data_IF_228432780012
#
_entry.id   IF_228432780012
#
_cell.length_a   1.000
_cell.length_b   1.000
_cell.length_c   1.000
_cell.angle_alpha   90.00
_cell.angle_beta   90.00
_cell.angle_gamma   90.00
#
_symmetry.space_group_name_H-M   'P 1'
#
loop_
_entity.id
_entity.type
_entity.pdbx_description
1 polymer ?
#
# COMPACT_ATOMS: atom_id res chain seq x y z
N UNK A 1 -13.49 13.89 11.70
CA UNK A 1 -14.10 12.55 11.78
C UNK A 1 -13.87 11.58 10.31
N UNK A 2 -13.12 10.90 10.47
CA UNK A 2 -13.22 9.71 9.34
C UNK A 2 -14.02 8.89 9.24
N UNK A 3 -14.41 8.44 8.21
CA UNK A 3 -14.95 7.16 8.03
C UNK A 3 -13.38 5.96 7.19
N UNK A 4 -13.69 5.28 8.17
CA UNK A 4 -13.08 3.77 8.12
C UNK A 4 -14.20 2.66 6.94
N UNK A 5 -13.63 2.04 6.01
CA UNK A 5 -14.51 1.53 4.75
C UNK A 5 -13.50 0.30 4.79
N UNK A 6 -13.67 -1.03 5.70
CA UNK A 6 -12.67 -2.44 4.94
C UNK A 6 -13.77 -3.17 4.01
N UNK A 7 -13.26 -4.14 3.64
CA UNK A 7 -12.91 -4.57 2.21
C UNK A 7 -12.15 -6.24 2.86
N UNK A 8 -13.21 -7.05 2.72
CA UNK A 8 -12.16 -8.20 3.09
C UNK A 8 -12.36 -9.07 1.39
N UNK A 9 -11.13 -10.08 1.42
CA UNK A 9 -11.46 -10.43 -0.37
C UNK A 9 -11.53 -12.32 0.84
N UNK A 10 -12.19 -13.44 0.27
CA UNK A 10 -12.47 -14.53 0.23
C UNK A 10 -10.82 -15.31 -0.28
N UNK A 11 -10.74 -16.73 -0.02
CA UNK A 11 -10.13 -17.57 -0.85
C UNK A 11 -10.30 -17.85 -2.64
N UNK A 12 -12.05 -17.37 -2.55
CA UNK A 12 -12.47 -17.18 -4.16
C UNK A 12 -12.73 -16.16 -4.91
N UNK A 13 -11.55 -15.06 -4.22
CA UNK A 13 -11.88 -13.86 -4.74
C UNK A 13 -13.31 -12.56 -4.65
N UNK A 14 -13.82 -13.74 -3.88
CA UNK A 14 -15.57 -12.77 -3.40
C UNK A 14 -15.09 -11.38 -2.31
N UNK A 15 -15.36 -10.08 -2.97
CA UNK A 15 -15.07 -8.98 -2.00
C UNK A 15 -15.95 -8.63 -1.14
N UNK A 16 -16.26 -8.10 -0.17
CA UNK A 16 -17.17 -7.66 0.46
C UNK A 16 -16.87 -6.87 1.60
N UNK A 17 -17.90 -5.96 1.93
CA UNK A 17 -17.58 -5.09 2.84
C UNK A 17 -17.85 -5.41 4.29
N UNK A 18 -16.87 -5.38 4.81
CA UNK A 18 -16.99 -6.05 6.24
C UNK A 18 -17.13 -5.29 7.34
N UNK A 19 -16.97 -4.07 7.29
CA UNK A 19 -17.11 -2.79 8.10
C UNK A 19 -17.16 -1.50 7.64
N UNK A 20 -17.55 -0.56 8.09
CA UNK A 20 -17.45 0.71 7.96
C UNK A 20 -18.22 1.45 8.69
N UNK A 21 -16.88 2.38 9.90
CA UNK A 21 -16.45 2.18 11.11
C UNK A 21 -16.21 4.00 11.36
N UNK A 22 -17.31 4.98 12.00
CA UNK A 22 -16.65 6.31 12.03
C UNK A 22 -15.65 6.34 13.09
N UNK A 23 -14.45 6.78 12.73
CA UNK A 23 -13.64 7.29 13.62
C UNK A 23 -13.57 8.75 13.91
N UNK A 24 -13.56 8.37 15.41
CA UNK A 24 -13.28 9.93 16.13
C UNK A 24 -11.88 10.49 15.75
N UNK A 25 -10.74 9.27 16.26
CA UNK A 25 -9.44 9.63 16.37
C UNK A 25 -9.09 8.69 15.22
N UNK A 26 -8.29 8.35 14.59
CA UNK A 26 -7.54 7.68 13.39
C UNK A 26 -6.08 7.54 14.86
N UNK A 27 -6.20 6.24 15.61
CA UNK A 27 -5.03 5.91 16.41
C UNK A 27 -5.03 4.36 16.88
N UNK A 28 -3.79 4.16 17.37
CA UNK A 28 -3.47 2.65 16.98
C UNK A 28 -4.75 1.91 18.26
N UNK A 29 -4.81 2.74 19.43
CA UNK A 29 -6.02 2.05 20.21
C UNK A 29 -7.33 2.00 19.42
N UNK A 30 -7.92 2.62 18.71
CA UNK A 30 -8.86 2.68 17.93
C UNK A 30 -9.02 1.75 16.94
N UNK A 31 -7.76 1.36 16.23
CA UNK A 31 -7.50 0.49 14.98
C UNK A 31 -7.43 -0.90 16.14
N UNK A 32 -6.87 -0.98 16.89
CA UNK A 32 -6.29 -2.59 17.59
C UNK A 32 -8.19 -2.79 18.32
N UNK A 33 -8.84 -2.13 18.51
CA UNK A 33 -10.52 -2.34 19.25
C UNK A 33 -11.41 -2.65 17.68
N UNK A 34 -10.92 -2.53 16.97
CA UNK A 34 -11.71 -2.63 15.56
C UNK A 34 -11.43 -4.05 15.15
N UNK A 35 -9.95 -4.42 15.02
CA UNK A 35 -9.64 -5.52 15.08
C UNK A 35 -9.73 -6.14 15.80
N UNK A 36 -9.81 -6.21 17.15
CA UNK A 36 -10.50 -6.86 18.15
C UNK A 36 -11.98 -7.72 17.57
N UNK A 37 -12.84 -6.65 17.17
CA UNK A 37 -14.14 -6.82 16.58
C UNK A 37 -14.11 -7.65 15.61
N UNK A 38 -12.81 -7.64 14.52
CA UNK A 38 -13.39 -8.04 13.40
C UNK A 38 -12.89 -10.07 13.90
N UNK A 39 -11.45 -9.99 14.63
CA UNK A 39 -11.58 -11.51 15.40
C UNK A 39 -12.95 -12.02 16.22
N UNK A 40 -13.46 -11.31 16.76
CA UNK A 40 -14.63 -11.87 17.62
C UNK A 40 -15.65 -12.11 16.65
N UNK A 41 -15.70 -11.49 15.68
CA UNK A 41 -16.59 -12.22 14.43
C UNK A 41 -15.92 -13.14 13.72
N UNK A 42 -15.16 -13.80 13.90
CA UNK A 42 -14.12 -15.07 13.37
C UNK A 42 -12.98 -14.80 12.15
N UNK A 43 -12.76 -13.46 12.23
CA UNK A 43 -11.92 -13.29 11.41
C UNK A 43 -10.36 -13.35 12.04
N UNK A 44 -9.97 -14.54 12.13
CA UNK A 44 -8.70 -15.08 12.54
C UNK A 44 -7.28 -14.63 12.48
N UNK A 45 -7.45 -14.50 10.72
CA UNK A 45 -6.45 -14.33 10.40
C UNK A 45 -6.35 -13.66 9.01
N UNK A 46 -5.32 -13.20 8.55
CA UNK A 46 -5.32 -12.27 7.54
C UNK A 46 -3.86 -12.76 6.97
N UNK A 47 -3.72 -12.81 5.36
CA UNK A 47 -2.09 -13.36 4.31
C UNK A 47 -1.95 -11.95 4.72
N UNK A 48 -2.88 -11.00 3.69
CA UNK A 48 -2.34 -9.64 3.14
C UNK A 48 -3.62 -8.68 3.66
N UNK A 49 -2.91 -7.29 3.80
CA UNK A 49 -3.60 -5.98 4.53
C UNK A 49 -2.96 -4.91 3.81
N UNK A 50 -3.63 -4.63 2.75
CA UNK A 50 -3.85 -3.36 2.22
C UNK A 50 -3.87 -1.75 2.88
N UNK A 51 -3.60 -0.89 3.17
CA UNK A 51 -3.80 0.35 3.87
C UNK A 51 -3.45 1.63 3.00
N UNK A 52 -3.80 2.58 3.66
CA UNK A 52 -2.50 3.72 3.84
C UNK A 52 -1.28 3.50 4.60
N UNK A 53 -0.50 4.69 4.61
CA UNK A 53 0.52 4.22 5.78
C UNK A 53 0.68 4.92 7.15
N UNK A 54 -0.71 5.17 7.32
CA UNK A 54 -0.99 5.81 8.46
C UNK A 54 -0.02 5.36 9.67
N UNK A 55 0.90 5.93 10.54
CA UNK A 55 1.44 4.76 11.34
C UNK A 55 0.91 4.15 12.41
N UNK A 56 -0.15 5.07 13.05
CA UNK A 56 -0.95 3.86 14.14
C UNK A 56 -1.80 2.39 13.27
N UNK A 57 -2.37 2.92 12.13
CA UNK A 57 -3.14 1.95 11.93
C UNK A 57 -2.12 0.85 11.09
N UNK A 58 -0.73 0.76 10.46
CA UNK A 58 0.30 -0.39 10.38
C UNK A 58 0.78 -0.72 11.44
N UNK A 59 0.78 0.03 12.58
CA UNK A 59 1.08 -0.50 14.05
C UNK A 59 0.04 -1.45 14.78
N UNK A 60 -1.12 -0.74 14.26
CA UNK A 60 -1.93 -1.58 14.77
C UNK A 60 -1.84 -3.45 14.10
N UNK A 61 -2.08 -3.31 12.56
CA UNK A 61 -1.96 -4.28 11.71
C UNK A 61 -1.00 -5.17 12.13
N UNK A 62 0.14 -4.86 12.45
CA UNK A 62 1.63 -5.35 12.65
C UNK A 62 1.08 -6.39 14.60
N UNK A 63 0.28 -5.73 14.98
CA UNK A 63 0.29 -6.29 16.42
C UNK A 63 -0.98 -7.76 16.40
N UNK A 64 -2.17 -7.11 15.52
CA UNK A 64 -3.55 -7.60 15.88
C UNK A 64 -3.16 -8.96 14.60
N UNK A 65 -2.33 -8.84 13.58
CA UNK A 65 -2.10 -9.94 12.78
C UNK A 65 -0.63 -9.52 12.09
N UNK A 66 0.40 -10.83 13.14
CA UNK A 66 1.45 -10.15 13.41
C UNK A 66 1.76 -11.63 11.61
N UNK A 67 1.23 -12.35 11.15
CA UNK A 67 1.69 -13.58 10.08
C UNK A 67 0.58 -12.92 8.77
N UNK A 68 0.36 -11.63 9.12
CA UNK A 68 -0.12 -11.08 7.42
C UNK A 68 0.65 -10.24 7.06
N UNK A 69 1.16 -10.04 5.96
CA UNK A 69 2.01 -9.18 4.81
C UNK A 69 1.76 -7.90 4.70
N UNK A 70 1.63 -6.94 5.22
CA UNK A 70 1.04 -5.76 5.15
C UNK A 70 2.02 -4.78 3.52
N UNK A 71 1.27 -4.37 2.97
CA UNK A 71 1.12 -3.42 1.93
C UNK A 71 0.73 -2.33 1.55
N UNK A 72 1.36 -0.90 1.43
CA UNK A 72 0.68 0.10 0.97
C UNK A 72 -0.10 0.04 0.15
N UNK A 73 -1.07 1.03 0.33
CA UNK A 73 -2.05 1.17 -0.99
C UNK A 73 -1.70 2.44 -2.02
N UNK A 74 -1.47 1.63 -3.08
CA UNK A 74 -1.11 2.27 -4.38
C UNK A 74 -1.85 3.56 -4.59
N UNK A 75 -2.68 3.48 -4.80
CA UNK A 75 -3.69 4.79 -4.34
C UNK A 75 -3.81 5.93 -3.85
N UNK A 76 -3.16 5.64 -2.56
CA UNK A 76 -3.04 6.62 -1.38
C UNK A 76 -1.73 6.89 -2.00
N UNK A 77 -0.65 5.87 -1.86
CA UNK A 77 0.53 6.43 -2.58
C UNK A 77 0.99 7.28 -3.50
N UNK A 78 0.20 6.88 -4.56
CA UNK A 78 0.38 7.91 -5.93
C UNK A 78 -0.37 9.73 -5.55
N UNK A 79 -1.74 9.62 -4.61
CA UNK A 79 -2.31 10.48 -4.32
C UNK A 79 -1.09 11.35 -3.18
N UNK A 80 -0.63 11.01 -2.45
CA UNK A 80 0.08 11.52 -1.52
C UNK A 80 1.63 12.27 -2.18
N UNK A 81 2.34 11.39 -3.26
CA UNK A 81 3.29 11.98 -4.50
C UNK A 81 2.73 13.21 -5.03
N UNK A 82 1.53 12.96 -5.48
CA UNK A 82 1.40 14.10 -6.37
C UNK A 82 0.74 15.18 -6.08
N UNK A 83 1.09 15.26 -4.64
CA UNK A 83 0.87 16.45 -4.03
C UNK A 83 2.07 17.60 -4.10
N UNK A 84 3.05 17.14 -4.13
CA UNK A 84 4.14 18.22 -4.62
C UNK A 84 4.73 17.81 -5.63
N UNK A 85 3.83 17.21 -7.14
CA UNK A 85 4.54 17.57 -8.18
C UNK A 85 3.08 18.87 -8.95
N UNK A 86 4.03 19.60 -9.84
CA UNK A 86 3.84 20.65 -10.25
C UNK A 86 2.04 20.22 -11.09
N UNK A 87 1.40 20.85 -11.39
CA UNK A 87 -0.10 20.55 -12.09
C UNK A 87 0.49 20.18 -13.49
N UNK A 88 0.99 21.05 -14.00
CA UNK A 88 1.37 20.53 -15.43
C UNK A 88 2.40 19.29 -15.75
N UNK A 89 2.80 18.91 -14.53
CA UNK A 89 3.72 17.68 -14.98
C UNK A 89 2.94 16.53 -14.47
N UNK A 90 1.84 16.38 -13.56
CA UNK A 90 1.20 15.47 -13.11
C UNK A 90 0.71 14.21 -13.94
N UNK A 91 0.24 14.57 -14.92
CA UNK A 91 0.32 13.81 -15.95
C UNK A 91 1.29 12.69 -16.41
N UNK A 92 2.35 13.88 -17.17
CA UNK A 92 3.66 12.53 -17.45
C UNK A 92 3.69 11.96 -16.24
N UNK A 93 3.95 12.62 -15.03
CA UNK A 93 4.31 11.68 -13.63
C UNK A 93 3.65 10.83 -13.28
N UNK A 94 2.75 10.91 -13.24
CA UNK A 94 1.66 9.65 -13.03
C UNK A 94 1.89 7.99 -14.19
N UNK A 95 2.09 8.45 -15.47
CA UNK A 95 2.26 7.84 -16.48
C UNK A 95 3.42 6.75 -15.99
N UNK A 96 4.40 7.62 -15.62
CA UNK A 96 6.05 7.28 -15.64
C UNK A 96 5.74 6.58 -14.17
N UNK A 97 5.08 7.15 -12.74
CA UNK A 97 4.77 5.48 -11.79
C UNK A 97 4.44 4.61 -12.30
N UNK A 98 3.12 4.73 -12.78
CA UNK A 98 2.41 3.37 -13.36
C UNK A 98 3.31 2.43 -14.17
N UNK A 99 4.44 2.98 -14.76
CA UNK A 99 5.23 2.18 -15.63
C UNK A 99 6.19 0.64 -14.59
N UNK A 100 6.40 1.44 -13.08
CA UNK A 100 6.87 0.78 -12.09
C UNK A 100 5.72 -0.25 -11.84
N UNK A 101 4.98 -0.45 -11.55
CA UNK A 101 3.30 -1.39 -11.22
C UNK A 101 3.48 -1.77 -12.14
N UNK A 102 3.33 -1.76 -13.34
CA UNK A 102 3.15 -2.34 -14.93
C UNK A 102 4.83 -2.79 -15.17
N UNK A 103 5.99 -3.02 -14.34
CA UNK A 103 7.21 -3.79 -14.31
C UNK A 103 6.69 -5.33 -14.51
N UNK A 104 7.38 -6.30 -15.35
CA UNK A 104 7.37 -7.94 -15.73
C UNK A 104 8.13 -8.40 -13.92
N UNK A 105 9.30 -7.72 -13.67
CA UNK A 105 9.97 -8.62 -12.36
C UNK A 105 10.11 -6.97 -11.42
N UNK A 106 10.49 -7.57 -10.40
CA UNK A 106 10.91 -6.65 -9.14
C UNK A 106 12.41 -5.93 -10.01
N UNK A 107 13.01 -6.33 -10.23
CA UNK A 107 14.27 -5.77 -10.90
C UNK A 107 13.74 -4.58 -11.64
N UNK A 108 13.11 -4.98 -12.87
CA UNK A 108 12.69 -3.68 -13.65
C UNK A 108 12.07 -3.15 -13.04
N UNK A 109 11.23 -3.34 -11.80
CA UNK A 109 10.33 -2.04 -11.14
C UNK A 109 11.26 -1.54 -10.44
N UNK A 110 12.18 -1.78 -9.29
CA UNK A 110 13.31 -1.15 -8.90
C UNK A 110 14.28 0.14 -9.56
N UNK A 111 14.52 -0.65 -11.22
CA UNK A 111 15.33 0.07 -12.18
C UNK A 111 14.85 1.15 -12.76
N UNK A 112 13.60 1.05 -12.18
CA UNK A 112 12.18 2.22 -13.27
C UNK A 112 12.21 3.06 -11.89
N UNK A 113 11.79 2.86 -10.92
CA UNK A 113 12.10 3.84 -9.58
C UNK A 113 12.93 4.49 -9.33
N UNK A 114 14.32 3.77 -9.89
CA UNK A 114 15.71 4.66 -9.76
C UNK A 114 15.41 5.64 -10.81
N UNK A 115 15.33 5.16 -12.01
CA UNK A 115 14.83 6.28 -13.56
C UNK A 115 13.84 7.06 -12.85
N UNK A 116 13.29 6.95 -12.07
CA UNK A 116 12.16 8.06 -11.79
C UNK A 116 13.03 8.64 -11.15
N UNK A 117 13.88 8.45 -9.72
CA UNK A 117 14.20 9.36 -8.94
C UNK A 117 15.26 10.40 -9.50
N UNK A 118 16.23 9.46 -10.61
CA UNK A 118 17.17 10.92 -11.26
C UNK A 118 16.77 11.52 -12.37
N UNK A 119 15.95 11.33 -12.64
CA UNK A 119 15.27 11.85 -13.39
C UNK A 119 14.62 13.35 -13.22
N UNK A 120 13.85 12.88 -12.32
CA UNK A 120 12.87 13.77 -11.32
C UNK A 120 13.70 14.86 -10.36
N UNK A 121 14.94 14.42 -9.81
CA UNK A 121 15.46 14.90 -8.75
C UNK A 121 15.91 16.55 -9.49
N UNK A 122 16.83 16.23 -10.35
CA UNK A 122 17.27 17.33 -11.22
C UNK A 122 16.22 18.23 -11.92
N UNK A 123 15.01 18.47 -11.75
CA UNK A 123 13.67 19.11 -12.15
C UNK A 123 13.21 19.90 -11.27
N UNK A 124 13.34 19.71 -9.83
CA UNK A 124 12.69 20.76 -8.76
C UNK A 124 13.57 21.43 -7.72
N UNK A 125 13.06 22.57 -7.49
CA UNK A 125 14.48 23.20 -7.31
C UNK A 125 14.49 23.56 -5.66
N UNK A 126 13.51 22.56 -5.01
CA UNK A 126 13.70 22.16 -3.53
C UNK A 126 13.78 20.36 -3.68
N UNK A 127 15.25 20.11 -3.76
CA UNK A 127 15.27 19.01 -3.86
C UNK A 127 15.91 18.07 -2.95
N UNK A 128 15.97 18.29 -2.01
CA UNK A 128 15.75 18.01 -0.35
C UNK A 128 14.92 17.24 -0.04
N UNK A 129 13.40 18.05 0.10
CA UNK A 129 12.77 17.43 0.01
C UNK A 129 11.47 16.63 -0.20
N UNK A 130 11.85 16.97 -1.28
CA UNK A 130 11.25 16.38 -2.98
C UNK A 130 12.08 14.93 -2.89
N UNK A 131 12.95 14.81 -3.51
CA UNK A 131 13.86 13.45 -3.19
C UNK A 131 13.87 12.58 -2.19
N UNK A 132 13.93 13.11 -0.73
CA UNK A 132 13.65 12.15 -0.18
C UNK A 132 12.18 11.93 0.09
N UNK A 133 11.07 12.31 -0.16
CA UNK A 133 9.99 11.78 0.33
C UNK A 133 9.57 11.14 -1.13
N UNK A 134 10.09 11.31 -2.38
CA UNK A 134 9.85 10.34 -3.05
C UNK A 134 10.87 9.00 -3.31
N UNK A 135 11.76 9.72 -2.71
CA UNK A 135 13.06 8.02 -2.61
C UNK A 135 12.81 7.39 -1.54
N UNK A 136 12.51 7.65 -0.74
CA UNK A 136 11.93 7.26 0.79
C UNK A 136 10.57 6.46 0.30
N UNK A 137 9.42 6.68 -0.30
CA UNK A 137 8.34 6.30 -0.60
C UNK A 137 9.02 5.15 -1.87
N UNK A 138 9.48 5.55 -2.99
CA UNK A 138 9.76 4.19 -3.71
C UNK A 138 10.72 3.44 -3.35
N UNK A 139 11.65 3.69 -2.69
CA UNK A 139 12.06 1.97 -2.16
C UNK A 139 11.32 1.73 -1.26
N UNK A 140 10.32 1.91 -0.16
CA UNK A 140 9.80 1.20 0.64
C UNK A 140 8.89 0.54 -0.38
N UNK A 141 8.63 1.18 -1.39
CA UNK A 141 7.35 0.52 -2.27
C UNK A 141 7.86 -0.73 -3.31
N UNK A 142 9.68 -0.58 -3.32
CA UNK A 142 10.36 -1.64 -3.82
C UNK A 142 10.73 -2.49 -2.92
N UNK A 143 11.01 -2.23 -2.00
CA UNK A 143 11.36 -3.55 -1.11
C UNK A 143 9.77 -4.20 -0.57
N UNK A 144 8.79 -3.48 -0.36
CA UNK A 144 7.35 -4.27 -0.50
C UNK A 144 7.12 -5.22 -1.87
N UNK A 145 7.52 -4.64 -2.81
CA UNK A 145 7.46 -5.36 -4.28
C UNK A 145 7.98 -6.70 -4.12
N UNK A 146 8.46 -7.88 -3.29
CA UNK A 146 8.73 -9.20 -3.13
C UNK A 146 7.63 -9.92 -2.47
N UNK A 147 6.45 -9.21 -2.35
CA UNK A 147 5.06 -10.14 -1.79
C UNK A 147 4.07 -10.05 -2.48
N UNK A 148 3.36 -9.09 -3.93
CA UNK A 148 2.76 -9.23 -3.94
C UNK A 148 2.78 -8.45 -6.24
N UNK A 149 2.47 -8.86 -6.50
CA UNK A 149 1.49 -8.83 -8.06
C UNK A 149 0.06 -9.19 -7.63
N UNK A 150 -0.38 -8.68 -6.46
CA UNK A 150 -1.90 -8.28 -5.55
C UNK A 150 -2.61 -7.58 -5.54
N UNK A 151 -3.09 -7.94 -7.63
CA UNK A 151 -4.66 -7.52 -8.37
C UNK A 151 -5.23 -9.31 -8.30
N UNK A 152 -5.29 -9.23 -7.10
CA UNK A 152 -6.31 -10.82 -7.00
C UNK A 152 -6.79 -10.96 -8.21
N UNK A 153 -5.83 -11.99 -9.05
CA UNK A 153 -6.08 -12.91 -9.90
C UNK A 153 -6.69 -14.30 -9.28
N UNK A 154 -7.25 -15.10 -9.23
CA UNK A 154 -7.04 -16.20 -9.01
C UNK A 154 -5.98 -16.95 -8.85
N UNK A 155 -5.21 -16.82 -9.68
CA UNK A 155 -3.47 -17.09 -10.16
C UNK A 155 -2.92 -16.60 -8.73
N UNK A 156 -3.22 -15.37 -8.67
CA UNK A 156 -2.19 -14.32 -7.50
C UNK A 156 -2.52 -15.11 -6.19
N UNK A 157 -3.91 -15.38 -5.44
CA UNK A 157 -4.46 -15.92 -4.97
C UNK A 157 -3.46 -17.01 -4.20
N UNK A 158 -4.19 -17.94 -5.61
CA UNK A 158 -2.97 -19.44 -5.30
C UNK A 158 -1.75 -19.43 -5.13
N UNK A 159 -0.66 -18.54 -5.56
CA UNK A 159 0.53 -17.88 -6.08
C UNK A 159 0.94 -17.48 -4.12
N UNK A 160 0.47 -16.75 -3.48
CA UNK A 160 0.30 -16.55 -2.20
C UNK A 160 -0.02 -17.60 -1.41
N UNK A 161 -1.08 -18.51 -1.53
CA UNK A 161 -1.41 -19.91 -0.82
C UNK A 161 -0.02 -20.65 -1.12
N UNK A 162 0.76 -20.96 -1.84
CA UNK A 162 2.10 -21.92 -2.41
C UNK A 162 3.53 -21.42 -1.48
N UNK A 163 3.70 -19.91 -1.54
CA UNK A 163 4.57 -19.60 -0.24
C UNK A 163 4.54 -19.52 1.22
N UNK A 164 3.01 -19.99 1.30
CA UNK A 164 2.86 -20.41 3.10
C UNK A 164 3.32 -21.23 3.34
N UNK A 165 3.03 -22.68 2.77
CA UNK A 165 3.15 -23.74 3.01
C UNK A 165 5.12 -24.47 2.74
#
# INVERSE_FOLDING_TARGET
MAVLIVCGVDGNGHRDIIAVEPMAEESKSSYGVLFQNFKDRGLSTSRLIISDAHSGLVSAIRESFPGASWQRCKVHFMRNILVYVPQKEKKAFTAVLKGIWLAPTAEFARKRAYDVIDSYAKRFPNESSYVRLVTTYLMEYAEDWSVSRAYLSQKSIAATLLVAA
#
